data_IF_029309086082
#
_entry.id   IF_029309086082
#
_cell.length_a   1.000
_cell.length_b   1.000
_cell.length_c   1.000
_cell.angle_alpha   90.00
_cell.angle_beta   90.00
_cell.angle_gamma   90.00
#
_symmetry.space_group_name_H-M   'P 1'
#
loop_
_entity.id
_entity.type
_entity.pdbx_description
1 polymer ?
#
# COMPACT_ATOMS: atom_id res chain seq x y z
N UNK A 1 -49.54 -67.20 -29.22
CA UNK A 1 -50.41 -68.23 -28.27
C UNK A 1 -50.83 -67.03 -27.22
N UNK A 2 -51.97 -66.55 -26.95
CA UNK A 2 -52.97 -67.00 -26.06
C UNK A 2 -52.79 -66.96 -25.01
N UNK A 3 -53.81 -66.35 -24.77
CA UNK A 3 -55.02 -65.65 -24.30
C UNK A 3 -55.71 -64.72 -23.38
N UNK A 4 -56.27 -63.68 -23.31
CA UNK A 4 -57.10 -62.88 -22.72
C UNK A 4 -58.63 -63.99 -22.31
N UNK A 5 -59.13 -63.52 -21.03
CA UNK A 5 -60.41 -62.40 -21.13
C UNK A 5 -60.61 -61.73 -20.09
N UNK A 6 -60.79 -60.81 -20.51
CA UNK A 6 -62.80 -59.89 -20.51
C UNK A 6 -63.36 -59.92 -19.08
N UNK A 7 -64.12 -58.82 -18.64
CA UNK A 7 -65.26 -58.82 -17.74
C UNK A 7 -65.24 -58.41 -16.52
N UNK A 8 -65.60 -57.36 -15.50
CA UNK A 8 -67.15 -57.09 -15.66
C UNK A 8 -67.53 -55.62 -14.77
N UNK A 9 -67.85 -55.21 -15.52
CA UNK A 9 -68.76 -53.70 -15.39
C UNK A 9 -69.17 -53.66 -13.40
N UNK A 10 -68.62 -52.96 -12.84
CA UNK A 10 -70.32 -52.52 -12.18
C UNK A 10 -70.27 -50.72 -11.84
N UNK A 11 -70.98 -50.38 -12.40
CA UNK A 11 -71.04 -48.69 -12.04
C UNK A 11 -72.20 -48.58 -10.71
N UNK A 12 -71.84 -47.69 -10.00
CA UNK A 12 -72.59 -47.28 -8.90
C UNK A 12 -72.63 -45.91 -8.59
N UNK A 13 -73.43 -45.42 -9.11
CA UNK A 13 -73.03 -43.33 -8.67
C UNK A 13 -73.74 -43.31 -7.54
N UNK A 14 -72.73 -42.52 -6.70
CA UNK A 14 -72.99 -41.51 -5.77
C UNK A 14 -72.91 -40.84 -5.89
N UNK A 15 -74.25 -39.84 -6.14
CA UNK A 15 -73.55 -38.32 -5.68
C UNK A 15 -74.04 -37.87 -4.18
N UNK A 16 -72.34 -37.48 -3.74
CA UNK A 16 -72.17 -36.90 -2.48
C UNK A 16 -71.88 -35.60 -2.52
N UNK A 17 -72.46 -34.12 -2.14
CA UNK A 17 -72.07 -32.85 -1.68
C UNK A 17 -70.82 -32.59 -1.91
N UNK A 18 -71.24 -31.63 -3.14
CA UNK A 18 -69.84 -30.36 -2.71
C UNK A 18 -70.09 -29.66 -2.12
N UNK A 19 -69.32 -29.67 -0.83
CA UNK A 19 -68.60 -28.44 -0.32
C UNK A 19 -67.41 -27.70 -0.46
N UNK A 20 -67.57 -26.98 -1.44
CA UNK A 20 -66.47 -26.20 -1.72
C UNK A 20 -65.71 -25.61 -1.08
N UNK A 21 -65.05 -25.61 -0.44
CA UNK A 21 -64.41 -24.42 0.76
C UNK A 21 -62.77 -24.47 0.06
N UNK A 22 -62.60 -23.38 -0.51
CA UNK A 22 -61.37 -23.03 -1.59
C UNK A 22 -60.74 -22.83 0.27
N UNK A 23 -60.13 -23.52 0.76
CA UNK A 23 -58.97 -23.51 1.88
C UNK A 23 -58.23 -23.41 1.47
N UNK A 24 -57.96 -21.71 0.95
CA UNK A 24 -56.35 -21.32 1.14
C UNK A 24 -55.45 -22.54 1.77
N UNK A 25 -54.06 -22.62 1.88
CA UNK A 25 -53.59 -23.62 2.58
C UNK A 25 -52.97 -22.95 3.55
N UNK A 26 -53.56 -22.57 4.60
CA UNK A 26 -53.79 -21.54 5.95
C UNK A 26 -53.12 -21.99 6.64
N UNK A 27 -51.53 -22.27 7.32
CA UNK A 27 -51.24 -23.09 8.42
C UNK A 27 -51.27 -21.61 9.69
N UNK A 28 -51.42 -22.88 11.02
CA UNK A 28 -51.31 -22.51 12.26
C UNK A 28 -49.99 -22.66 12.82
N UNK A 29 -49.88 -22.14 13.33
CA UNK A 29 -48.39 -22.24 14.86
C UNK A 29 -48.35 -21.52 15.73
N UNK A 30 -47.19 -21.82 16.67
CA UNK A 30 -47.60 -21.14 17.88
C UNK A 30 -46.38 -19.80 18.25
N UNK A 31 -46.28 -19.30 18.68
CA UNK A 31 -45.28 -17.76 18.81
C UNK A 31 -44.67 -18.36 19.84
N UNK A 32 -43.17 -18.73 19.30
CA UNK A 32 -42.19 -19.62 20.27
C UNK A 32 -41.12 -18.50 20.65
N UNK A 33 -39.91 -19.03 21.72
CA UNK A 33 -38.71 -18.26 21.80
C UNK A 33 -38.01 -19.53 21.27
N UNK A 34 -37.21 -18.64 20.48
CA UNK A 34 -35.74 -19.32 19.42
C UNK A 34 -34.82 -18.02 19.23
N UNK A 35 -33.90 -19.24 18.75
CA UNK A 35 -32.67 -18.13 18.59
C UNK A 35 -33.32 -17.50 17.33
N UNK A 36 -32.62 -16.28 17.14
CA UNK A 36 -32.94 -15.40 15.43
C UNK A 36 -31.67 -14.60 15.45
N UNK A 37 -30.81 -14.92 13.94
CA UNK A 37 -29.34 -14.57 13.94
C UNK A 37 -29.60 -13.81 12.74
N UNK A 38 -29.99 -13.01 13.09
CA UNK A 38 -29.33 -11.44 11.63
C UNK A 38 -27.87 -11.61 11.03
N UNK A 39 -28.22 -11.62 9.97
CA UNK A 39 -26.87 -11.88 8.80
C UNK A 39 -27.04 -11.10 7.47
N UNK A 40 -25.86 -10.41 7.53
CA UNK A 40 -25.99 -9.75 6.17
C UNK A 40 -24.75 -10.26 5.30
N UNK A 41 -25.40 -10.80 4.30
CA UNK A 41 -24.06 -11.30 3.15
C UNK A 41 -23.68 -10.49 2.32
N UNK A 42 -22.13 -10.58 2.03
CA UNK A 42 -21.43 -10.02 1.05
C UNK A 42 -20.90 -10.66 0.19
N UNK A 43 -20.34 -10.32 -0.98
CA UNK A 43 -19.05 -10.75 -2.13
C UNK A 43 -17.95 -10.54 -1.48
N UNK A 44 -17.01 -11.70 -0.87
CA UNK A 44 -15.49 -11.35 -0.74
C UNK A 44 -14.57 -11.99 -2.05
N UNK A 45 -13.27 -11.51 -0.99
CA UNK A 45 -12.35 -12.21 -2.03
C UNK A 45 -11.37 -12.60 -0.89
N UNK A 46 -10.66 -13.57 -1.18
CA UNK A 46 -9.27 -13.94 -0.35
C UNK A 46 -8.29 -13.23 -0.56
N UNK A 47 -7.38 -12.59 0.31
CA UNK A 47 -6.37 -11.75 -0.03
C UNK A 47 -5.30 -12.30 1.11
N UNK A 48 -4.13 -12.33 0.80
CA UNK A 48 -2.76 -12.98 0.78
C UNK A 48 -2.48 -11.55 2.12
N UNK A 49 -2.03 -12.26 3.05
CA UNK A 49 -0.83 -11.11 4.17
C UNK A 49 -0.42 -9.64 3.66
N UNK A 50 0.40 -10.24 3.05
CA UNK A 50 1.18 -9.10 2.26
C UNK A 50 1.81 -9.86 0.98
N UNK A 51 1.40 -8.94 -0.15
CA UNK A 51 2.01 -8.85 -1.40
C UNK A 51 3.53 -7.85 -1.62
N UNK A 52 4.09 -7.99 -2.47
CA UNK A 52 5.55 -7.31 -2.51
C UNK A 52 6.24 -7.49 -4.49
N UNK A 53 5.81 -6.60 -4.64
CA UNK A 53 6.78 -6.94 -5.91
C UNK A 53 7.91 -6.06 -6.13
N UNK A 54 8.92 -6.69 -6.58
CA UNK A 54 10.18 -6.20 -6.56
C UNK A 54 10.42 -5.50 -7.91
N UNK A 55 10.76 -3.99 -8.46
CA UNK A 55 11.38 -3.55 -9.24
C UNK A 55 12.67 -3.72 -9.88
N UNK A 56 13.09 -3.71 -10.83
CA UNK A 56 14.76 -3.43 -11.60
C UNK A 56 15.05 -2.10 -10.97
N UNK A 57 16.16 -2.00 -10.41
CA UNK A 57 16.87 -1.07 -9.91
C UNK A 57 17.36 0.31 -10.65
N UNK A 58 17.45 -0.64 -12.08
CA UNK A 58 18.33 0.36 -13.21
C UNK A 58 18.18 -0.76 -14.11
N UNK A 59 18.43 -0.42 -15.46
CA UNK A 59 18.59 -0.85 -16.95
C UNK A 59 19.30 -1.80 -17.14
N UNK A 60 19.02 -3.09 -17.64
CA UNK A 60 20.28 -3.98 -17.62
C UNK A 60 19.43 -5.24 -18.18
N UNK A 61 19.75 -6.56 -18.07
CA UNK A 61 19.58 -7.74 -18.60
C UNK A 61 19.59 -8.50 -17.02
N UNK A 62 18.59 -9.39 -17.22
CA UNK A 62 18.17 -10.72 -16.18
C UNK A 62 19.74 -11.85 -16.25
N UNK A 63 20.75 -11.45 -15.69
CA UNK A 63 21.69 -12.37 -15.53
C UNK A 63 21.26 -14.07 -15.44
N UNK A 64 21.32 -14.07 -13.42
CA UNK A 64 21.06 -15.45 -13.25
C UNK A 64 19.56 -15.32 -12.26
N UNK A 65 18.73 -16.41 -12.54
CA UNK A 65 17.96 -16.97 -11.48
C UNK A 65 17.66 -17.67 -10.69
N UNK A 66 18.05 -17.79 -9.57
CA UNK A 66 18.15 -18.72 -8.33
C UNK A 66 16.71 -18.97 -7.87
N UNK A 67 16.03 -18.55 -8.15
CA UNK A 67 14.88 -19.56 -7.54
C UNK A 67 13.16 -19.92 -8.71
N UNK A 68 12.77 -20.80 -8.55
CA UNK A 68 11.44 -21.21 -9.31
C UNK A 68 10.55 -20.50 -9.36
N UNK A 69 9.52 -20.87 -10.18
CA UNK A 69 8.46 -19.82 -10.18
C UNK A 69 7.42 -21.02 -9.29
N UNK A 70 6.59 -20.36 -8.14
CA UNK A 70 5.89 -21.05 -7.26
C UNK A 70 6.77 -21.53 -5.98
N UNK A 71 8.30 -21.10 -6.27
CA UNK A 71 9.41 -21.68 -4.78
C UNK A 71 8.88 -21.16 -3.46
N UNK A 72 8.81 -21.58 -2.20
CA UNK A 72 8.96 -20.54 -1.43
C UNK A 72 9.72 -20.14 -0.99
N UNK A 73 10.22 -19.33 -0.25
CA UNK A 73 11.46 -18.40 -0.34
C UNK A 73 11.57 -17.62 1.25
N UNK A 74 12.44 -17.61 1.94
CA UNK A 74 13.01 -16.62 3.19
C UNK A 74 13.23 -15.34 2.71
N UNK A 75 12.76 -14.50 3.66
CA UNK A 75 12.70 -13.24 3.76
C UNK A 75 14.33 -12.70 3.76
N UNK A 76 15.12 -12.40 3.06
CA UNK A 76 16.24 -11.94 2.20
C UNK A 76 17.20 -12.61 1.48
N UNK A 77 16.57 -13.94 1.05
CA UNK A 77 17.20 -14.99 0.11
C UNK A 77 17.12 -14.19 -1.37
N UNK A 78 18.11 -14.46 -1.84
CA UNK A 78 18.13 -13.50 -3.55
C UNK A 78 17.49 -14.85 -4.38
N UNK A 79 16.59 -13.68 -4.97
CA UNK A 79 15.86 -14.45 -6.48
C UNK A 79 16.78 -13.97 -6.94
N UNK A 80 17.31 -13.23 -7.94
CA UNK A 80 17.73 -13.24 -9.33
C UNK A 80 19.15 -11.95 -9.15
N UNK A 81 19.58 -12.07 -10.10
CA UNK A 81 20.68 -10.79 -9.96
C UNK A 81 20.41 -10.27 -11.44
N UNK A 82 20.50 -9.06 -11.56
CA UNK A 82 20.62 -8.25 -13.08
C UNK A 82 21.69 -8.01 -13.13
N UNK A 83 22.17 -8.18 -14.70
CA UNK A 83 23.76 -7.02 -15.32
C UNK A 83 22.99 -6.11 -15.55
N UNK A 84 23.59 -5.32 -15.28
CA UNK A 84 23.68 -3.43 -14.98
C UNK A 84 25.05 -2.86 -15.86
N UNK A 85 25.54 -2.82 -16.78
CA UNK A 85 26.88 -2.50 -17.11
C UNK A 85 26.56 -1.05 -17.36
N UNK A 86 25.43 -0.12 -16.84
CA UNK A 86 25.32 1.19 -17.23
C UNK A 86 25.22 1.58 -15.57
N UNK A 87 24.56 1.07 -14.20
CA UNK A 87 24.57 1.24 -13.08
C UNK A 87 26.52 0.92 -12.80
N UNK A 88 27.32 -0.01 -12.95
CA UNK A 88 28.67 -0.18 -12.45
C UNK A 88 29.76 1.15 -13.38
N UNK A 89 28.87 1.55 -14.29
CA UNK A 89 29.87 2.50 -15.09
C UNK A 89 29.73 3.71 -14.46
N UNK A 90 28.32 3.94 -13.78
CA UNK A 90 27.95 5.16 -13.01
C UNK A 90 28.37 5.22 -11.57
N UNK A 91 29.04 3.81 -10.97
CA UNK A 91 29.83 3.68 -9.90
C UNK A 91 31.13 4.28 -10.10
N UNK A 92 31.62 3.66 -11.12
CA UNK A 92 33.37 3.91 -11.34
C UNK A 92 33.25 5.41 -11.90
N UNK A 93 32.34 6.42 -12.56
CA UNK A 93 32.75 7.31 -13.07
C UNK A 93 32.22 8.35 -11.43
N UNK A 94 31.42 8.16 -10.59
CA UNK A 94 31.35 8.62 -9.30
C UNK A 94 32.47 8.45 -8.55
N UNK A 95 33.54 6.97 -8.38
CA UNK A 95 34.29 6.91 -7.77
C UNK A 95 35.80 8.11 -8.36
N UNK A 96 35.92 7.77 -9.45
CA UNK A 96 37.04 8.41 -10.49
C UNK A 96 36.81 10.22 -10.16
N UNK A 97 35.61 11.00 -10.24
CA UNK A 97 35.24 12.30 -9.67
C UNK A 97 35.51 12.37 -8.44
N UNK A 98 35.39 11.88 -7.01
CA UNK A 98 36.13 11.75 -5.93
C UNK A 98 37.56 11.83 -5.56
N UNK A 99 37.62 10.83 -6.26
CA UNK A 99 40.07 10.72 -6.33
C UNK A 99 40.09 11.77 -6.96
N UNK A 100 39.64 12.91 -8.00
CA UNK A 100 39.65 14.10 -8.34
C UNK A 100 39.68 14.83 -7.74
N UNK A 101 38.50 15.02 -6.29
CA UNK A 101 38.34 16.32 -6.19
C UNK A 101 39.18 15.88 -4.87
N UNK A 102 39.57 14.70 -4.23
CA UNK A 102 40.20 14.63 -3.62
C UNK A 102 41.72 15.00 -3.50
N UNK A 103 42.18 14.52 -4.76
CA UNK A 103 43.67 15.46 -5.76
C UNK A 103 43.45 16.43 -5.66
N UNK A 104 42.29 17.72 -6.23
CA UNK A 104 42.28 18.88 -6.20
C UNK A 104 42.45 19.66 -4.84
N UNK A 105 42.25 18.74 -4.01
CA UNK A 105 42.27 19.66 -2.51
C UNK A 105 43.31 19.77 -1.57
N UNK A 106 44.11 18.86 -2.25
CA UNK A 106 45.75 18.48 -1.32
C UNK A 106 46.66 19.74 -2.37
N UNK A 107 46.19 21.24 -2.62
CA UNK A 107 46.89 21.83 -3.04
C UNK A 107 47.65 22.84 -1.68
N UNK A 108 49.34 22.60 -1.77
CA UNK A 108 50.25 22.77 -1.18
C UNK A 108 50.22 24.74 -0.70
N UNK A 109 49.73 24.90 0.67
CA UNK A 109 50.22 26.23 0.72
C UNK A 109 51.19 26.80 0.58
N UNK A 110 51.22 27.45 -0.70
CA UNK A 110 52.60 28.43 -0.85
C UNK A 110 53.01 28.63 0.44
N UNK A 111 54.27 28.91 1.20
CA UNK A 111 55.05 29.43 2.09
C UNK A 111 55.63 30.42 1.55
N UNK A 112 54.67 31.54 2.09
CA UNK A 112 55.60 32.95 1.71
C UNK A 112 56.37 32.69 2.76
N UNK A 113 57.91 32.33 2.29
CA UNK A 113 59.10 32.75 3.53
C UNK A 113 60.00 34.56 3.23
N UNK A 114 59.52 34.79 4.22
CA UNK A 114 60.16 36.51 4.29
C UNK A 114 61.37 35.72 4.54
N UNK A 115 62.44 35.39 4.27
CA UNK A 115 63.67 34.93 5.04
C UNK A 115 64.47 35.88 4.36
N UNK A 116 64.28 36.61 3.37
CA UNK A 116 64.96 37.74 2.53
C UNK A 116 64.74 39.64 3.49
N UNK A 117 63.82 39.40 4.03
CA UNK A 117 63.77 40.44 4.92
C UNK A 117 64.39 39.97 6.67
N UNK A 118 64.52 39.33 7.12
CA UNK A 118 65.07 38.99 8.53
C UNK A 118 66.71 39.29 8.19
N UNK A 119 67.26 39.02 6.81
CA UNK A 119 68.89 39.37 6.68
C UNK A 119 69.07 41.00 6.10
N UNK A 120 68.09 41.51 5.49
CA UNK A 120 68.10 43.06 5.84
C UNK A 120 68.13 43.56 6.80
N UNK A 121 67.27 43.39 8.01
CA UNK A 121 66.58 43.49 9.05
C UNK A 121 68.23 43.70 10.12
N UNK A 122 68.73 42.71 9.77
CA UNK A 122 69.95 42.39 10.56
C UNK A 122 71.33 43.11 10.04
N UNK A 123 71.20 43.31 8.62
CA UNK A 123 72.07 44.29 7.75
C UNK A 123 72.08 45.35 8.33
N UNK A 124 70.91 46.23 8.45
CA UNK A 124 70.46 47.30 8.68
C UNK A 124 71.02 47.66 10.38
N UNK A 125 70.69 46.67 11.09
CA UNK A 125 70.64 46.61 12.46
C UNK A 125 72.17 46.75 12.90
N UNK A 126 73.42 46.14 11.66
CA UNK A 126 75.29 46.29 11.63
C UNK A 126 75.43 47.56 11.27
N UNK A 127 74.53 47.99 10.19
CA UNK A 127 74.98 49.71 9.66
C UNK A 127 74.62 50.60 10.51
N UNK A 128 73.36 50.59 11.43
CA UNK A 128 73.17 51.54 12.49
C UNK A 128 74.24 51.67 14.01
N UNK A 129 74.12 50.70 14.26
CA UNK A 129 75.25 50.31 15.01
C UNK A 129 77.34 50.83 14.58
N UNK A 130 77.21 50.52 13.50
CA UNK A 130 78.67 51.15 12.95
C UNK A 130 78.53 52.68 12.88
N UNK A 131 77.39 53.48 12.13
CA UNK A 131 77.15 54.63 12.43
C UNK A 131 77.07 55.56 13.33
N UNK A 132 76.49 54.69 14.40
CA UNK A 132 76.46 54.86 15.58
C UNK A 132 78.05 55.24 16.66
N UNK A 133 78.36 54.22 16.71
CA UNK A 133 80.27 54.18 16.55
C UNK A 133 80.93 55.43 16.14
N UNK A 134 80.88 55.65 14.81
CA UNK A 134 81.46 56.65 13.87
C UNK A 134 81.39 57.76 14.92
N UNK A 135 79.73 57.69 14.88
CA UNK A 135 79.53 59.44 15.45
C UNK A 135 79.40 59.78 16.53
N UNK A 136 79.93 59.15 17.63
CA UNK A 136 80.47 58.82 18.89
C UNK A 136 82.09 59.19 19.04
N UNK A 137 82.56 59.31 17.96
CA UNK A 137 84.26 59.14 17.85
C UNK A 137 84.43 60.54 17.19
N UNK A 138 83.11 61.38 17.01
CA UNK A 138 83.55 63.25 16.24
C UNK A 138 83.83 63.49 17.61
N UNK A 139 84.93 64.61 17.34
CA UNK A 139 85.92 65.28 18.38
C UNK A 139 85.17 66.45 18.70
N UNK A 140 84.67 66.96 17.91
CA UNK A 140 83.50 68.03 17.86
C UNK A 140 82.22 67.87 18.86
N UNK A 141 81.74 68.67 19.82
CA UNK A 141 80.37 68.48 20.31
C UNK A 141 79.47 68.69 19.74
N UNK A 142 79.26 69.61 18.97
CA UNK A 142 78.23 69.95 18.41
C UNK A 142 77.83 69.09 16.79
N UNK A 143 78.97 68.72 16.38
CA UNK A 143 78.46 68.13 15.11
C UNK A 143 78.60 66.65 15.44
N UNK A 144 79.21 65.99 16.48
CA UNK A 144 78.88 64.63 17.38
C UNK A 144 76.83 64.89 17.22
N UNK A 145 76.70 66.00 18.47
CA UNK A 145 74.90 65.87 18.87
C UNK A 145 74.34 66.01 17.38
N UNK A 146 74.74 66.60 16.58
CA UNK A 146 73.93 66.39 15.24
C UNK A 146 73.95 65.48 13.93
N UNK A 147 74.54 64.65 14.00
CA UNK A 147 75.10 63.67 13.77
C UNK A 147 74.06 62.36 14.15
N UNK A 148 74.25 62.36 15.45
CA UNK A 148 73.59 61.63 16.44
C UNK A 148 71.91 61.45 16.32
N UNK A 149 71.83 62.78 16.32
CA UNK A 149 69.93 63.46 15.92
C UNK A 149 69.93 62.63 14.70
N UNK A 150 70.93 63.05 13.17
CA UNK A 150 70.22 62.59 12.78
C UNK A 150 69.68 60.98 12.15
N UNK A 151 70.81 60.47 13.06
CA UNK A 151 70.86 58.99 12.73
C UNK A 151 69.56 58.36 13.26
N UNK A 152 69.31 58.80 14.59
CA UNK A 152 67.88 58.82 15.05
C UNK A 152 66.98 59.09 14.54
N UNK A 153 66.94 60.01 13.67
CA UNK A 153 66.13 60.71 12.60
C UNK A 153 65.85 59.34 11.52
N UNK A 154 67.06 59.09 11.15
CA UNK A 154 67.20 57.98 9.90
C UNK A 154 66.81 56.24 10.37
N UNK A 155 67.31 56.01 11.90
CA UNK A 155 66.53 54.98 12.67
C UNK A 155 64.94 54.79 12.45
N UNK A 156 64.40 55.89 13.29
CA UNK A 156 62.82 56.00 13.41
C UNK A 156 62.16 56.16 11.59
N UNK A 157 62.64 56.64 10.55
CA UNK A 157 62.31 56.36 9.06
C UNK A 157 61.89 55.26 9.01
N UNK A 158 63.41 54.21 9.07
CA UNK A 158 63.74 52.69 8.79
C UNK A 158 62.78 52.06 9.75
N UNK A 159 62.47 52.21 10.91
CA UNK A 159 61.68 51.38 11.54
C UNK A 159 60.23 51.23 11.46
N UNK A 160 59.89 53.21 10.71
CA UNK A 160 58.69 52.95 10.43
C UNK A 160 58.12 52.57 8.69
N UNK A 161 59.46 52.74 8.08
CA UNK A 161 59.08 51.69 6.69
C UNK A 161 59.02 50.34 6.95
N UNK A 162 60.17 49.62 8.01
CA UNK A 162 59.72 48.63 8.23
C UNK A 162 58.22 48.17 8.70
N UNK A 163 57.73 48.74 9.60
CA UNK A 163 56.65 48.39 10.33
C UNK A 163 55.45 48.43 9.58
N UNK A 164 55.23 49.49 8.16
CA UNK A 164 54.54 49.29 6.85
C UNK A 164 54.64 48.44 6.04
N UNK A 165 56.24 47.86 6.27
CA UNK A 165 56.08 46.48 5.30
C UNK A 165 55.82 45.15 5.66
N UNK A 166 55.84 45.05 7.02
CA UNK A 166 55.05 44.12 8.35
C UNK A 166 53.74 44.01 7.84
N UNK A 167 53.16 45.07 7.95
CA UNK A 167 51.85 45.03 8.21
C UNK A 167 51.13 45.18 6.63
N UNK A 168 52.17 45.23 5.60
CA UNK A 168 51.51 44.73 4.59
C UNK A 168 51.75 43.25 3.74
N UNK A 169 52.86 42.61 4.64
CA UNK A 169 52.86 41.27 4.40
C UNK A 169 52.09 40.79 5.18
N UNK A 170 51.23 41.27 6.48
CA UNK A 170 50.75 40.72 6.99
C UNK A 170 49.44 40.69 6.48
N UNK A 171 48.77 41.94 5.50
CA UNK A 171 47.57 41.96 5.21
C UNK A 171 47.50 41.00 3.76
N UNK A 172 48.70 40.64 2.97
CA UNK A 172 48.97 40.01 2.33
C UNK A 172 48.78 38.25 2.87
N UNK A 173 49.58 38.13 3.47
CA UNK A 173 49.28 37.01 4.37
C UNK A 173 47.75 36.37 4.62
N UNK A 174 47.14 37.36 5.23
CA UNK A 174 45.39 37.54 5.80
C UNK A 174 44.51 37.14 4.17
N UNK A 175 45.01 38.13 3.63
CA UNK A 175 44.20 37.60 1.59
C UNK A 175 44.68 36.13 1.56
N UNK A 176 45.55 35.73 1.30
CA UNK A 176 46.44 34.18 0.64
C UNK A 176 45.49 33.54 2.16
N UNK A 177 45.22 33.71 3.35
CA UNK A 177 44.80 32.49 3.98
C UNK A 177 43.42 32.57 4.23
N UNK A 178 42.78 33.90 3.45
CA UNK A 178 40.84 33.77 3.29
C UNK A 178 40.78 32.93 1.84
N UNK A 179 41.52 33.48 0.92
CA UNK A 179 41.49 32.73 -0.36
C UNK A 179 41.63 31.01 -0.23
N UNK A 180 42.67 30.34 0.80
CA UNK A 180 42.97 29.29 0.82
C UNK A 180 42.01 28.33 1.10
N UNK A 181 41.30 29.27 2.60
CA UNK A 181 40.02 28.46 3.31
C UNK A 181 38.44 28.73 2.43
N UNK A 182 38.78 29.36 1.11
CA UNK A 182 37.38 29.97 0.56
C UNK A 182 37.38 28.45 -0.41
N UNK A 183 39.18 28.52 -0.75
CA UNK A 183 39.22 26.82 -2.06
C UNK A 183 38.71 26.01 -1.47
N UNK A 184 39.33 25.34 0.13
CA UNK A 184 39.34 24.53 0.90
C UNK A 184 37.71 24.35 1.37
N UNK A 185 36.94 25.17 1.76
CA UNK A 185 35.35 24.93 1.55
C UNK A 185 34.71 24.94 0.32
N UNK A 186 35.19 25.31 -0.62
CA UNK A 186 34.59 24.80 -2.11
C UNK A 186 34.94 23.45 -2.40
N UNK A 187 36.42 22.93 -1.56
CA UNK A 187 36.73 21.51 -2.17
C UNK A 187 36.16 20.68 -1.37
N UNK A 188 35.94 21.25 -0.21
CA UNK A 188 34.84 20.43 1.06
C UNK A 188 33.08 19.88 0.26
N UNK A 189 32.57 21.04 -0.37
CA UNK A 189 31.74 20.89 -0.52
C UNK A 189 31.06 20.20 -1.66
N UNK A 190 32.64 20.13 -2.60
CA UNK A 190 32.41 19.44 -4.04
C UNK A 190 32.58 17.87 -3.51
N UNK A 191 33.30 17.85 -2.38
CA UNK A 191 33.54 16.17 -1.68
C UNK A 191 32.32 15.25 -1.12
N UNK A 192 31.56 16.11 -0.64
CA UNK A 192 30.16 15.68 0.00
C UNK A 192 29.12 15.62 -0.90
N UNK A 193 29.09 16.17 -2.45
CA UNK A 193 28.66 16.01 -3.24
C UNK A 193 28.76 14.45 -4.35
N UNK A 194 30.69 14.36 -4.17
CA UNK A 194 30.85 13.28 -4.99
C UNK A 194 30.59 12.04 -3.84
N UNK A 195 30.79 12.14 -2.70
CA UNK A 195 30.12 10.93 -1.92
C UNK A 195 29.02 10.76 -2.21
N UNK A 196 28.06 11.54 -2.07
CA UNK A 196 26.73 11.07 -2.12
C UNK A 196 26.31 10.83 -3.50
N UNK A 197 27.21 11.16 -4.61
CA UNK A 197 26.86 10.58 -5.93
C UNK A 197 27.27 8.85 -6.01
N UNK A 198 28.46 8.75 -4.97
CA UNK A 198 29.10 6.90 -4.65
C UNK A 198 28.03 6.52 -4.14
N UNK A 199 27.55 6.68 -2.55
CA UNK A 199 26.12 6.31 -2.09
C UNK A 199 25.22 5.91 -2.47
N UNK A 200 25.09 6.49 -3.52
CA UNK A 200 23.66 6.61 -4.72
C UNK A 200 24.05 4.94 -5.49
N UNK A 201 25.25 5.20 -6.13
CA UNK A 201 25.57 4.41 -7.18
C UNK A 201 25.92 2.86 -6.73
N UNK A 202 26.50 3.30 -5.27
CA UNK A 202 26.42 2.05 -4.60
C UNK A 202 25.26 1.04 -3.97
N UNK A 203 24.39 2.06 -3.74
CA UNK A 203 22.81 1.30 -3.60
C UNK A 203 22.34 0.75 -4.72
N UNK A 204 22.56 1.63 -5.50
CA UNK A 204 21.83 0.72 -7.01
C UNK A 204 23.07 -0.13 -7.72
N UNK A 205 24.13 -0.50 -7.04
CA UNK A 205 24.75 -1.58 -7.50
C UNK A 205 24.56 -2.89 -6.97
N UNK A 206 24.27 -2.62 -5.41
CA UNK A 206 23.74 -3.81 -4.24
C UNK A 206 22.30 -4.10 -4.70
N UNK A 207 21.58 -3.11 -5.28
CA UNK A 207 20.31 -3.76 -5.44
C UNK A 207 20.42 -4.28 -6.92
N UNK A 208 20.97 -4.37 -7.66
CA UNK A 208 21.17 -5.72 -8.90
C UNK A 208 20.29 -6.84 -8.29
N UNK A 209 21.43 -7.36 -6.70
CA UNK A 209 21.22 -8.60 -6.34
C UNK A 209 19.87 -8.43 -5.38
N UNK A 210 18.69 -8.99 -6.44
CA UNK A 210 17.66 -9.11 -6.16
C UNK A 210 17.06 -9.80 -4.74
N UNK A 211 16.80 -9.42 -3.61
CA UNK A 211 16.23 -10.65 -2.56
C UNK A 211 14.83 -10.24 -2.51
N UNK A 212 14.36 -11.24 -2.26
CA UNK A 212 13.16 -11.07 -1.17
C UNK A 212 12.86 -10.70 -0.12
N UNK A 213 11.88 -9.56 0.07
CA UNK A 213 11.30 -8.52 1.06
C UNK A 213 10.89 -8.93 2.19
N UNK A 214 9.64 -10.13 2.20
CA UNK A 214 9.81 -10.87 3.12
C UNK A 214 9.60 -12.30 2.48
N UNK A 215 9.01 -13.57 3.02
CA UNK A 215 8.95 -14.59 3.17
C UNK A 215 7.61 -14.67 2.39
N UNK A 216 7.83 -16.30 1.36
CA UNK A 216 6.32 -16.32 0.65
C UNK A 216 6.46 -17.46 -0.29
N UNK A 217 5.57 -17.18 -1.31
CA UNK A 217 5.90 -18.18 -2.52
C UNK A 217 6.26 -16.59 -3.64
N UNK A 218 7.25 -16.60 -4.64
CA UNK A 218 7.82 -16.23 -5.73
C UNK A 218 6.55 -16.26 -6.69
N UNK A 219 6.46 -15.27 -7.71
CA UNK A 219 6.21 -15.25 -9.05
C UNK A 219 6.62 -14.30 -9.54
N UNK A 220 7.92 -15.08 -10.63
CA UNK A 220 8.52 -14.78 -11.84
C UNK A 220 7.53 -13.93 -12.80
N UNK A 221 6.55 -13.77 -12.65
CA UNK A 221 5.92 -13.28 -13.77
C UNK A 221 5.35 -11.54 -13.57
N UNK A 222 5.85 -10.96 -14.32
CA UNK A 222 5.49 -9.66 -13.73
C UNK A 222 3.90 -9.54 -14.06
N UNK A 223 3.28 -9.03 -13.18
CA UNK A 223 1.89 -8.72 -12.91
C UNK A 223 1.70 -7.73 -14.59
N UNK A 224 1.07 -8.37 -15.09
CA UNK A 224 1.12 -7.57 -16.04
C UNK A 224 0.07 -6.09 -15.52
N UNK A 225 0.31 -4.82 -16.34
CA UNK A 225 -0.57 -3.78 -15.69
C UNK A 225 -1.29 -3.69 -16.97
N UNK A 226 -2.29 -4.96 -16.69
CA UNK A 226 -3.63 -4.78 -17.39
C UNK A 226 -4.16 -3.62 -17.09
N UNK A 227 -3.79 -2.63 -17.33
CA UNK A 227 -4.73 -1.02 -16.87
C UNK A 227 -4.13 0.16 -16.66
N UNK A 228 -2.63 0.10 -17.17
CA UNK A 228 -1.76 1.69 -17.22
C UNK A 228 -1.47 2.01 -18.63
N UNK A 229 -1.76 2.03 -19.50
CA UNK A 229 -1.66 2.63 -20.99
C UNK A 229 -2.64 3.64 -20.83
N UNK A 230 -2.53 4.44 -19.56
CA UNK A 230 -3.89 5.72 -19.43
C UNK A 230 -2.86 7.04 -19.77
N UNK A 231 -1.79 6.95 -19.79
CA UNK A 231 -1.32 8.44 -20.22
C UNK A 231 -0.56 8.47 -21.43
N UNK A 232 -1.04 7.52 -22.21
CA UNK A 232 -0.79 7.67 -24.27
C UNK A 232 -2.30 8.19 -24.58
N UNK A 233 -3.33 7.47 -23.87
CA UNK A 233 -4.91 7.71 -24.66
C UNK A 233 -5.28 9.40 -23.81
N UNK A 234 -4.72 10.24 -22.72
CA UNK A 234 -5.40 10.93 -22.50
C UNK A 234 -4.78 12.08 -23.74
N UNK A 235 -3.23 12.00 -24.24
CA UNK A 235 -2.84 12.85 -24.97
C UNK A 235 -3.43 12.76 -26.74
N UNK A 236 -3.86 11.53 -27.12
CA UNK A 236 -4.67 11.17 -28.05
C UNK A 236 -5.94 11.65 -28.04
N UNK A 237 -7.04 11.96 -27.01
CA UNK A 237 -8.09 12.16 -26.71
C UNK A 237 -8.12 14.17 -27.13
N UNK A 238 -7.20 14.59 -27.14
CA UNK A 238 -7.06 16.21 -27.12
C UNK A 238 -6.82 16.23 -28.52
N UNK A 239 -6.16 15.09 -29.59
CA UNK A 239 -5.94 15.79 -31.06
C UNK A 239 -7.02 15.74 -31.60
N UNK A 240 -7.26 16.86 -32.39
CA UNK A 240 -8.36 16.56 -34.00
C UNK A 240 -8.57 15.24 -34.49
N UNK A 241 -9.76 15.17 -34.84
CA UNK A 241 -10.52 14.03 -35.45
C UNK A 241 -9.53 13.25 -36.43
N UNK A 242 -9.37 14.46 -37.56
CA UNK A 242 -8.61 14.36 -38.74
C UNK A 242 -7.23 13.35 -38.33
N UNK A 243 -6.64 14.14 -37.34
CA UNK A 243 -5.40 14.10 -36.62
C UNK A 243 -4.76 12.21 -36.07
N UNK A 244 -6.03 12.05 -34.79
CA UNK A 244 -6.56 10.83 -34.71
C UNK A 244 -6.41 9.53 -35.60
N UNK A 245 -7.18 9.61 -36.67
CA UNK A 245 -7.37 8.74 -37.43
C UNK A 245 -5.84 8.53 -38.87
N UNK A 246 -4.84 9.36 -38.58
CA UNK A 246 -3.90 9.08 -39.19
C UNK A 246 -2.95 8.53 -38.18
N UNK A 247 -2.90 9.38 -37.36
CA UNK A 247 -1.89 8.77 -36.22
C UNK A 247 -2.16 6.78 -35.65
N UNK A 248 -3.72 6.48 -35.76
CA UNK A 248 -4.14 5.61 -35.18
C UNK A 248 -3.48 4.44 -36.21
N UNK A 249 -3.50 4.71 -37.83
CA UNK A 249 -3.27 4.20 -38.89
C UNK A 249 -1.91 4.13 -39.04
N UNK A 250 -1.01 5.03 -38.58
CA UNK A 250 0.68 4.94 -38.31
C UNK A 250 1.24 3.63 -37.13
N UNK A 251 0.54 3.68 -36.15
CA UNK A 251 0.31 2.79 -34.98
C UNK A 251 -0.07 1.73 -34.64
N UNK A 252 -1.46 1.46 -35.92
CA UNK A 252 -1.82 0.35 -36.15
C UNK A 252 -1.30 -1.00 -36.67
N UNK A 253 -0.25 -0.26 -37.28
CA UNK A 253 0.74 -1.19 -38.22
C UNK A 253 1.79 -2.15 -37.18
N UNK A 254 2.25 -1.80 -36.03
CA UNK A 254 2.75 -2.22 -35.38
C UNK A 254 2.55 -2.85 -33.65
N UNK A 255 1.26 -3.17 -33.44
CA UNK A 255 0.87 -3.12 -32.01
C UNK A 255 -0.52 -4.06 -32.39
N UNK A 256 -0.52 -5.41 -32.94
CA UNK A 256 -0.66 -6.81 -32.24
C UNK A 256 -0.20 -6.71 -31.26
N UNK A 257 -0.56 -6.09 -30.08
CA UNK A 257 0.17 -6.74 -28.60
C UNK A 257 -1.02 -7.53 -27.86
N UNK A 258 -0.49 -8.90 -28.46
CA UNK A 258 -0.44 -10.26 -27.45
C UNK A 258 0.10 -9.53 -26.60
N UNK A 259 -0.85 -9.13 -25.14
CA UNK A 259 0.06 -9.04 -23.89
C UNK A 259 0.76 -9.95 -23.98
N UNK A 260 2.30 -10.00 -23.76
CA UNK A 260 2.76 -11.02 -23.80
C UNK A 260 3.51 -11.31 -22.21
N UNK A 261 2.74 -11.99 -21.54
CA UNK A 261 3.28 -11.86 -20.25
C UNK A 261 4.69 -12.22 -20.64
N UNK A 262 5.65 -11.39 -19.99
CA UNK A 262 7.41 -11.32 -20.27
C UNK A 262 7.36 -12.09 -19.41
N UNK A 263 7.52 -13.73 -19.35
CA UNK A 263 8.30 -14.71 -18.64
C UNK A 263 9.78 -13.51 -18.08
N UNK A 264 9.53 -13.97 -17.03
CA UNK A 264 11.38 -13.32 -16.34
C UNK A 264 12.57 -14.51 -16.78
N UNK A 265 13.46 -14.06 -17.99
CA UNK A 265 14.23 -15.28 -18.30
C UNK A 265 15.24 -14.89 -18.10
N UNK A 266 16.04 -15.51 -18.08
CA UNK A 266 17.67 -15.06 -18.33
C UNK A 266 18.14 -14.69 -19.75
N UNK A 267 18.49 -13.50 -19.48
CA UNK A 267 19.13 -12.81 -21.10
C UNK A 267 17.98 -11.96 -21.29
N UNK A 268 16.92 -11.68 -20.79
CA UNK A 268 16.23 -10.96 -21.04
C UNK A 268 16.32 -9.46 -20.45
N UNK A 269 15.97 -8.13 -21.39
CA UNK A 269 16.15 -6.95 -21.15
C UNK A 269 15.35 -6.08 -19.87
N UNK A 270 15.15 -5.98 -19.21
CA UNK A 270 14.56 -5.00 -17.85
C UNK A 270 15.28 -3.27 -17.77
N UNK A 271 13.68 -3.03 -17.84
CA UNK A 271 14.22 -1.26 -17.28
C UNK A 271 13.82 -1.18 -16.26
N UNK A 272 14.42 0.07 -15.66
CA UNK A 272 14.62 0.40 -14.34
C UNK A 272 13.01 0.94 -13.91
N UNK A 273 12.74 0.69 -12.87
CA UNK A 273 11.00 0.61 -12.31
C UNK A 273 10.02 -0.58 -12.85
N UNK A 274 10.82 -1.15 -13.83
CA UNK A 274 9.79 -2.59 -14.47
C UNK A 274 9.60 -3.21 -13.25
N UNK A 275 8.52 -4.05 -12.69
CA UNK A 275 8.44 -5.11 -12.29
C UNK A 275 8.70 -6.67 -12.87
N UNK A 276 9.50 -7.24 -11.81
CA UNK A 276 10.23 -8.64 -11.94
C UNK A 276 9.71 -9.55 -11.53
N UNK A 277 9.76 -9.45 -9.78
CA UNK A 277 9.05 -10.68 -9.02
C UNK A 277 8.18 -9.90 -8.03
N UNK A 278 7.23 -11.00 -8.02
CA UNK A 278 6.17 -10.65 -6.71
C UNK A 278 6.36 -11.76 -5.89
N UNK A 279 6.29 -11.59 -4.62
CA UNK A 279 6.61 -12.47 -3.55
C UNK A 279 5.32 -12.24 -2.35
N UNK A 280 4.17 -13.52 -2.73
CA UNK A 280 3.34 -13.36 -1.98
C UNK A 280 3.24 -14.43 -0.50
N UNK A 281 3.15 -13.41 0.40
CA UNK A 281 2.90 -14.16 1.96
C UNK A 281 1.28 -14.86 1.99
N UNK A 282 1.20 -16.49 1.82
CA UNK A 282 0.30 -16.93 2.48
C UNK A 282 0.51 -17.62 3.58
N UNK A 283 1.13 -17.12 4.63
CA UNK A 283 1.25 -17.69 5.82
C UNK A 283 0.01 -17.58 6.78
N UNK A 284 -0.92 -16.27 6.28
CA UNK A 284 -1.74 -15.93 6.78
C UNK A 284 -2.90 -15.48 5.79
N UNK A 285 -4.14 -16.19 5.48
CA UNK A 285 -4.94 -15.24 4.38
C UNK A 285 -5.93 -14.29 5.12
N UNK A 286 -6.28 -13.71 4.19
CA UNK A 286 -7.11 -12.49 5.38
C UNK A 286 -8.91 -12.56 3.75
N UNK A 287 -9.53 -12.09 4.22
CA UNK A 287 -11.03 -11.64 3.73
C UNK A 287 -11.00 -10.49 3.24
N UNK A 288 -11.69 -10.01 2.21
CA UNK A 288 -12.03 -8.38 2.15
C UNK A 288 -13.32 -8.57 1.02
N UNK A 289 -14.40 -8.55 1.92
CA UNK A 289 -15.76 -7.93 1.85
C UNK A 289 -16.34 -6.80 1.45
N UNK A 290 -16.97 -6.80 0.31
CA UNK A 290 -17.79 -5.30 -0.10
C UNK A 290 -19.35 -5.77 0.50
N UNK A 291 -19.49 -4.84 1.87
CA UNK A 291 -20.69 -4.63 2.28
C UNK A 291 -21.93 -2.96 1.64
N UNK A 292 -22.30 -3.39 1.58
CA UNK A 292 -23.75 -1.63 1.08
C UNK A 292 -23.81 -1.18 2.14
N UNK A 293 -24.05 0.24 2.35
CA UNK A 293 -23.81 0.85 2.96
C UNK A 293 -25.33 1.09 3.91
N UNK A 294 -26.20 0.52 3.64
CA UNK A 294 -27.31 0.30 4.05
C UNK A 294 -27.02 -0.88 5.27
N UNK A 295 -25.72 -1.68 5.21
CA UNK A 295 -26.04 -2.93 6.12
C UNK A 295 -24.72 -2.38 6.81
N UNK A 296 -23.68 -2.10 6.71
CA UNK A 296 -22.45 -1.57 7.64
C UNK A 296 -22.59 -1.37 8.68
N UNK A 297 -23.79 -0.12 8.96
CA UNK A 297 -23.64 0.24 9.96
C UNK A 297 -24.14 -0.74 11.37
N UNK A 298 -24.20 -1.74 10.56
CA UNK A 298 -24.57 -2.84 11.26
C UNK A 298 -23.18 -3.80 11.82
N UNK A 299 -21.97 -3.89 11.22
CA UNK A 299 -20.92 -4.46 11.04
C UNK A 299 -19.67 -3.39 12.06
N UNK A 300 -19.52 -4.13 13.05
CA UNK A 300 -18.48 -3.72 14.32
C UNK A 300 -17.24 -4.47 13.83
N UNK A 301 -15.67 -4.13 13.88
CA UNK A 301 -14.65 -4.88 14.34
C UNK A 301 -14.76 -5.95 15.58
N UNK A 302 -14.48 -7.30 15.26
CA UNK A 302 -14.76 -8.30 16.16
C UNK A 302 -16.24 -9.12 15.68
N UNK A 303 -17.02 -8.87 15.10
CA UNK A 303 -18.47 -9.84 14.33
C UNK A 303 -17.81 -10.55 13.87
N UNK A 304 -18.53 -11.66 14.24
CA UNK A 304 -18.10 -13.21 13.50
C UNK A 304 -19.17 -13.53 12.42
N UNK A 305 -17.95 -14.16 11.17
CA UNK A 305 -18.48 -14.34 9.97
C UNK A 305 -18.46 -15.37 9.79
N UNK A 306 -18.95 -16.17 8.67
CA UNK A 306 -19.07 -17.49 7.87
C UNK A 306 -18.73 -17.24 6.04
N UNK A 307 -17.74 -17.93 6.26
CA UNK A 307 -17.25 -17.41 4.56
C UNK A 307 -17.48 -18.86 3.86
N UNK A 308 -17.98 -18.78 2.53
CA UNK A 308 -18.60 -19.84 1.67
C UNK A 308 -17.26 -19.71 0.33
N UNK A 309 -16.33 -20.52 -0.03
CA UNK A 309 -15.92 -20.32 -1.50
C UNK A 309 -16.46 -21.05 -2.44
N UNK A 310 -16.05 -20.24 -3.40
CA UNK A 310 -16.90 -21.11 -4.70
C UNK A 310 -16.36 -22.23 -5.12
N UNK A 311 -14.50 -21.73 -4.97
CA UNK A 311 -14.03 -23.09 -5.29
C UNK A 311 -13.80 -23.87 -4.33
N UNK A 312 -14.71 -24.39 -3.31
CA UNK A 312 -14.23 -24.95 -2.32
C UNK A 312 -15.90 -25.56 -2.00
N UNK A 313 -16.49 -26.30 -2.82
CA UNK A 313 -17.93 -26.40 -1.95
C UNK A 313 -18.30 -27.14 -1.05
N UNK A 314 -18.91 -27.04 -0.42
CA UNK A 314 -19.34 -27.45 1.09
C UNK A 314 -18.30 -27.39 2.41
N UNK A 315 -17.55 -26.61 1.91
CA UNK A 315 -16.93 -26.30 3.00
C UNK A 315 -17.28 -24.31 3.82
N UNK A 316 -17.09 -24.70 4.81
CA UNK A 316 -17.33 -22.65 5.12
C UNK A 316 -16.29 -23.18 5.96
N UNK A 317 -15.84 -21.65 6.06
CA UNK A 317 -14.52 -21.05 7.03
C UNK A 317 -15.09 -19.66 7.49
N UNK A 318 -14.32 -20.32 9.13
CA UNK A 318 -14.49 -19.01 10.48
C UNK A 318 -13.96 -17.74 9.89
N UNK A 319 -14.41 -16.71 9.98
CA UNK A 319 -14.03 -15.56 10.02
C UNK A 319 -14.31 -14.46 10.73
N UNK A 320 -13.42 -13.23 11.29
CA UNK A 320 -13.94 -12.42 12.48
C UNK A 320 -13.56 -11.05 11.30
N UNK A 321 -14.28 -9.58 11.53
CA UNK A 321 -14.15 -8.75 10.83
C UNK A 321 -12.91 -8.09 12.06
N UNK A 322 -12.09 -7.51 11.37
CA UNK A 322 -10.97 -6.80 11.95
C UNK A 322 -11.28 -5.62 11.86
N UNK A 323 -11.72 -4.60 10.57
CA UNK A 323 -11.94 -3.27 10.54
C UNK A 323 -13.17 -3.11 8.95
N UNK A 324 -13.31 -1.93 9.06
CA UNK A 324 -14.05 -1.79 8.31
C UNK A 324 -13.84 -0.45 7.81
N UNK A 325 -13.35 -0.50 6.49
CA UNK A 325 -12.52 0.59 6.08
C UNK A 325 -13.65 2.15 6.03
N UNK A 326 -13.07 3.32 6.69
CA UNK A 326 -14.19 4.89 6.40
C UNK A 326 -14.36 5.26 5.65
N UNK A 327 -13.89 5.09 3.87
CA UNK A 327 -13.71 5.84 2.93
C UNK A 327 -14.87 4.34 1.87
N UNK A 328 -15.81 5.08 1.36
CA UNK A 328 -16.43 4.01 0.79
C UNK A 328 -16.10 3.97 -0.99
N UNK A 329 -16.95 2.91 -1.41
CA UNK A 329 -16.28 2.39 -2.77
C UNK A 329 -17.28 2.30 -3.27
N UNK A 330 -17.36 3.13 -4.87
CA UNK A 330 -18.55 3.16 -5.88
C UNK A 330 -18.28 2.03 -6.68
N UNK A 331 -19.32 1.05 -6.90
CA UNK A 331 -19.03 0.12 -7.81
C UNK A 331 -19.67 0.83 -9.49
N UNK A 332 -19.11 0.07 -10.42
CA UNK A 332 -19.42 0.99 -11.71
C UNK A 332 -20.64 1.01 -12.25
N UNK A 333 -21.87 0.12 -11.24
CA UNK A 333 -22.84 -0.02 -11.43
C UNK A 333 -24.07 1.18 -10.71
N UNK A 334 -23.32 2.00 -9.67
CA UNK A 334 -24.03 3.07 -8.95
C UNK A 334 -24.40 2.54 -7.42
N UNK A 335 -23.39 1.54 -7.29
CA UNK A 335 -24.09 1.31 -5.59
C UNK A 335 -22.61 2.05 -4.51
N UNK A 336 -23.19 2.13 -3.36
CA UNK A 336 -21.96 2.46 -2.54
C UNK A 336 -21.70 1.43 -1.71
N UNK A 337 -20.68 1.31 -1.52
CA UNK A 337 -20.28 -0.18 -0.58
C UNK A 337 -19.03 0.14 0.24
N UNK A 338 -18.63 -0.28 1.04
CA UNK A 338 -17.65 -0.02 2.25
C UNK A 338 -16.45 -1.54 2.26
N UNK A 339 -15.67 -1.42 2.58
CA UNK A 339 -14.71 -2.70 2.55
C UNK A 339 -14.50 -2.96 3.89
N UNK A 340 -14.89 -4.13 4.17
CA UNK A 340 -14.74 -4.80 5.43
C UNK A 340 -13.50 -5.70 5.12
N UNK A 341 -12.75 -5.83 5.96
CA UNK A 341 -11.45 -6.69 6.09
C UNK A 341 -11.95 -8.09 7.27
N UNK A 342 -11.62 -9.10 7.06
CA UNK A 342 -11.93 -10.30 8.21
C UNK A 342 -10.26 -11.40 7.77
N UNK A 343 -9.94 -11.45 8.95
CA UNK A 343 -9.13 -12.82 9.37
C UNK A 343 -9.95 -13.99 9.16
N UNK A 344 -9.13 -14.81 8.36
CA UNK A 344 -9.72 -15.97 7.80
C UNK A 344 -9.13 -17.00 8.94
N UNK A 345 -10.26 -18.10 9.38
CA UNK A 345 -9.70 -19.04 10.50
C UNK A 345 -9.51 -20.34 9.80
N UNK A 346 -9.82 -21.61 10.35
CA UNK A 346 -9.55 -22.72 9.76
C UNK A 346 -10.89 -23.15 8.73
N UNK A 347 -11.24 -23.73 7.71
CA UNK A 347 -11.91 -24.24 7.08
C UNK A 347 -12.34 -25.62 7.54
N UNK A 348 -14.09 -26.10 7.83
CA UNK A 348 -14.71 -27.55 7.70
C UNK A 348 -15.63 -27.68 6.59
N UNK A 349 -15.56 -28.98 6.14
CA UNK A 349 -16.28 -29.84 5.53
C UNK A 349 -17.98 -29.79 5.92
N UNK A 350 -18.79 -30.20 5.28
CA UNK A 350 -20.27 -30.57 5.90
C UNK A 350 -19.49 -32.40 6.89
N UNK A 351 -18.98 -32.71 6.44
CA UNK A 351 -18.70 -33.67 7.18
C UNK A 351 -17.76 -33.84 8.39
N UNK A 352 -17.57 -32.36 8.64
CA UNK A 352 -16.71 -31.83 10.01
C UNK A 352 -15.02 -32.10 9.55
N UNK A 353 -14.13 -32.77 8.49
CA UNK A 353 -13.68 -32.76 8.28
C UNK A 353 -12.40 -31.12 7.74
N UNK A 354 -10.99 -31.17 7.70
CA UNK A 354 -10.44 -29.77 8.14
C UNK A 354 -10.98 -29.46 6.29
N UNK A 355 -11.15 -28.38 5.92
CA UNK A 355 -11.23 -27.80 4.51
C UNK A 355 -9.80 -27.56 3.96
N UNK A 356 -9.24 -27.51 2.61
CA UNK A 356 -8.07 -26.91 2.12
C UNK A 356 -8.14 -25.80 2.40
N UNK A 357 -6.69 -25.77 2.85
CA UNK A 357 -6.19 -24.07 2.43
C UNK A 357 -6.98 -23.08 1.36
N UNK A 358 -7.28 -22.22 1.21
CA UNK A 358 -8.05 -21.48 -0.04
C UNK A 358 -6.37 -20.38 -0.43
N UNK A 359 -6.49 -20.52 -2.16
CA UNK A 359 -5.80 -19.31 -2.56
C UNK A 359 -5.95 -17.97 -2.90
N UNK A 360 -5.05 -17.15 -2.14
CA UNK A 360 -5.45 -15.56 -2.49
C UNK A 360 -6.00 -15.37 -4.22
N UNK A 361 -6.72 -14.75 -4.40
CA UNK A 361 -7.64 -14.23 -5.67
C UNK A 361 -9.25 -15.38 -5.65
N UNK A 362 -9.67 -15.90 -4.48
CA UNK A 362 -10.90 -16.90 -4.80
C UNK A 362 -11.74 -16.01 -4.24
N UNK A 363 -12.83 -15.93 -4.93
CA UNK A 363 -14.02 -15.54 -4.51
C UNK A 363 -14.53 -16.07 -3.77
N UNK A 364 -15.57 -15.66 -2.30
CA UNK A 364 -16.09 -15.95 -1.51
C UNK A 364 -17.23 -15.46 -1.62
N UNK A 365 -18.40 -15.97 -0.58
CA UNK A 365 -19.94 -15.07 0.15
C UNK A 365 -19.26 -15.11 1.83
N UNK A 366 -19.81 -14.15 1.87
CA UNK A 366 -19.35 -14.02 3.72
C UNK A 366 -20.92 -13.56 3.96
N UNK A 367 -21.03 -14.45 5.57
CA UNK A 367 -21.82 -13.81 5.91
C UNK A 367 -21.60 -13.96 7.31
N UNK A 368 -22.08 -12.41 7.83
CA UNK A 368 -21.42 -11.36 8.72
C UNK A 368 -22.58 -11.68 9.68
N UNK A 369 -22.73 -12.04 10.80
CA UNK A 369 -23.32 -12.19 12.01
C UNK A 369 -23.32 -11.43 12.81
N UNK A 370 -24.24 -9.80 12.43
CA UNK A 370 -24.75 -8.70 12.93
C UNK A 370 -25.30 -8.97 14.13
N UNK A 371 -26.24 -10.19 14.63
CA UNK A 371 -27.19 -10.14 15.40
C UNK A 371 -27.24 -11.27 16.05
N UNK A 372 -27.46 -12.02 17.20
CA UNK A 372 -27.88 -13.23 17.60
C UNK A 372 -28.36 -12.68 18.82
N UNK A 373 -29.58 -13.22 18.93
CA UNK A 373 -30.65 -13.30 20.30
C UNK A 373 -31.00 -14.65 20.56
N UNK A 374 -30.29 -15.54 21.70
CA UNK A 374 -30.82 -16.79 21.78
C UNK A 374 -31.87 -16.97 21.87
N UNK A 375 -32.95 -16.34 22.83
CA UNK A 375 -34.16 -16.31 23.49
C UNK A 375 -35.38 -15.21 22.78
N UNK A 376 -35.28 -15.05 21.50
CA UNK A 376 -36.41 -14.06 21.32
C UNK A 376 -37.84 -14.20 21.34
N UNK A 377 -38.54 -14.15 21.52
CA UNK A 377 -39.88 -14.35 20.96
C UNK A 377 -40.04 -14.24 19.47
N UNK A 378 -40.06 -15.19 18.84
CA UNK A 378 -39.95 -14.95 17.32
C UNK A 378 -41.22 -16.33 16.69
N UNK A 379 -41.53 -15.49 15.41
CA UNK A 379 -42.50 -16.19 14.47
C UNK A 379 -41.73 -15.92 12.96
N UNK A 380 -41.97 -17.39 12.42
CA UNK A 380 -41.92 -17.02 10.98
C UNK A 380 -41.91 -15.86 10.23
N UNK A 381 -40.96 -15.91 9.32
CA UNK A 381 -40.82 -14.45 8.52
C UNK A 381 -41.94 -14.78 7.50
N UNK A 382 -42.55 -15.43 7.33
CA UNK A 382 -44.01 -16.03 6.69
C UNK A 382 -45.36 -15.72 7.16
N UNK A 383 -45.30 -15.35 8.71
CA UNK A 383 -46.44 -14.93 9.48
C UNK A 383 -46.79 -13.51 9.22
N UNK A 384 -45.27 -12.51 9.35
CA UNK A 384 -45.27 -11.37 9.14
C UNK A 384 -45.80 -10.71 7.64
N UNK A 385 -46.78 -9.86 7.92
CA UNK A 385 -47.09 -8.77 6.38
C UNK A 385 -47.01 -7.17 6.96
N UNK A 386 -47.51 -7.12 5.95
CA UNK A 386 -47.98 -5.00 6.03
C UNK A 386 -48.97 -4.80 6.03
N UNK A 387 -49.48 -4.11 7.40
CA UNK A 387 -50.72 -3.96 7.58
C UNK A 387 -50.47 -2.08 7.18
N UNK A 388 -50.67 -1.69 5.70
CA UNK A 388 -50.80 0.13 5.64
C UNK A 388 -48.63 0.10 5.65
N UNK A 389 -48.31 0.71 6.43
CA UNK A 389 -46.82 1.59 6.77
C UNK A 389 -46.24 0.38 8.01
N UNK A 390 -47.21 -0.53 8.70
CA UNK A 390 -46.73 -1.59 9.62
C UNK A 390 -46.87 -2.65 9.68
N UNK A 391 -45.90 -3.57 10.48
CA UNK A 391 -45.57 -4.99 10.46
C UNK A 391 -46.89 -5.75 11.26
N UNK A 392 -47.17 -6.37 10.82
CA UNK A 392 -48.80 -7.27 11.58
C UNK A 392 -48.64 -8.43 11.56
N UNK A 393 -49.00 -9.11 12.03
CA UNK A 393 -49.42 -10.83 12.61
C UNK A 393 -50.96 -10.87 12.80
N UNK A 394 -51.22 -12.40 11.92
CA UNK A 394 -52.34 -12.26 12.24
C UNK A 394 -52.67 -13.54 13.16
N UNK A 395 -53.16 -13.04 14.49
CA UNK A 395 -53.33 -13.52 15.75
C UNK A 395 -54.71 -14.43 15.79
N UNK A 396 -54.67 -15.82 15.82
CA UNK A 396 -56.28 -16.35 16.03
C UNK A 396 -56.37 -16.47 17.69
N UNK A 397 -57.44 -16.15 17.61
CA UNK A 397 -58.34 -16.16 19.32
C UNK A 397 -59.69 -16.44 18.94
N UNK A 398 -60.30 -17.70 19.64
CA UNK A 398 -61.68 -17.97 19.41
C UNK A 398 -62.03 -18.56 18.27
N UNK A 399 -60.42 -18.98 17.49
CA UNK A 399 -60.90 -19.41 16.02
C UNK A 399 -61.00 -18.41 14.79
N UNK A 400 -60.74 -16.95 15.33
CA UNK A 400 -61.00 -15.88 14.34
C UNK A 400 -59.58 -15.26 13.94
N UNK A 401 -59.19 -15.24 13.51
CA UNK A 401 -58.11 -13.71 12.65
C UNK A 401 -58.11 -12.58 13.40
N UNK A 402 -57.19 -11.78 13.52
CA UNK A 402 -57.12 -10.72 13.95
C UNK A 402 -56.23 -10.10 13.81
N UNK A 403 -55.80 -8.90 12.83
CA UNK A 403 -54.61 -8.46 12.39
C UNK A 403 -54.56 -7.43 14.06
N UNK A 404 -52.80 -7.98 14.14
CA UNK A 404 -51.76 -7.27 15.38
C UNK A 404 -51.15 -6.79 15.28
N UNK A 405 -49.90 -5.56 15.46
CA UNK A 405 -49.20 -4.90 15.17
C UNK A 405 -48.13 -5.09 15.84
N UNK A 406 -47.26 -5.51 15.40
CA UNK A 406 -45.56 -5.83 15.98
C UNK A 406 -45.03 -4.74 15.67
N UNK A 407 -44.11 -4.66 16.53
CA UNK A 407 -43.06 -3.96 16.72
C UNK A 407 -41.39 -5.08 16.38
N UNK A 408 -41.17 -5.08 15.51
CA UNK A 408 -39.82 -6.21 14.83
C UNK A 408 -38.65 -5.82 15.38
N UNK A 409 -37.75 -6.60 15.84
CA UNK A 409 -36.37 -6.68 16.14
C UNK A 409 -35.39 -7.33 15.32
N UNK A 410 -34.73 -8.25 15.56
CA UNK A 410 -33.77 -9.01 14.77
C UNK A 410 -34.41 -9.75 13.64
N UNK A 411 -34.00 -9.32 12.69
CA UNK A 411 -34.23 -10.31 11.26
C UNK A 411 -33.88 -11.77 10.89
N UNK A 412 -34.07 -13.07 10.92
CA UNK A 412 -32.76 -13.83 10.62
C UNK A 412 -33.76 -14.39 8.82
N UNK A 413 -33.55 -15.58 8.77
CA UNK A 413 -33.79 -16.05 7.34
C UNK A 413 -34.90 -16.76 7.40
N UNK A 414 -35.23 -17.27 8.52
CA UNK A 414 -36.14 -18.30 8.90
C UNK A 414 -37.36 -17.37 9.69
N UNK A 415 -36.97 -17.18 10.43
CA UNK A 415 -37.52 -16.16 11.66
C UNK A 415 -37.00 -14.96 11.88
N UNK A 416 -38.34 -14.18 12.47
CA UNK A 416 -38.04 -12.51 12.77
C UNK A 416 -38.09 -12.27 14.53
N UNK A 417 -37.92 -11.97 15.28
CA UNK A 417 -37.55 -11.41 16.33
C UNK A 417 -39.30 -10.86 16.60
N UNK A 418 -39.77 -10.37 17.31
CA UNK A 418 -40.59 -10.10 18.02
C UNK A 418 -40.96 -9.13 19.58
N UNK A 419 -40.30 -7.48 19.44
CA UNK A 419 -40.32 -7.02 20.74
C UNK A 419 -40.93 -6.65 21.09
N UNK A 420 -42.33 -6.91 20.61
CA UNK A 420 -43.37 -5.79 21.59
C UNK A 420 -44.94 -6.66 20.06
N UNK A 421 -46.23 -6.84 21.02
CA UNK A 421 -47.25 -6.98 20.21
C UNK A 421 -47.56 -8.46 20.55
N UNK A 422 -46.58 -9.55 21.28
CA UNK A 422 -46.88 -10.96 21.05
C UNK A 422 -46.31 -11.92 22.07
N UNK A 423 -47.13 -12.53 22.60
CA UNK A 423 -46.84 -13.55 23.85
C UNK A 423 -46.29 -14.50 23.45
N UNK A 424 -45.72 -15.47 24.08
CA UNK A 424 -45.34 -16.81 23.98
C UNK A 424 -46.39 -17.69 23.78
N UNK A 425 -46.83 -18.58 23.05
CA UNK A 425 -48.02 -19.66 22.88
C UNK A 425 -49.02 -19.54 22.68
N UNK A 426 -49.24 -17.89 21.80
CA UNK A 426 -50.05 -17.74 21.19
C UNK A 426 -50.62 -18.01 19.87
N UNK A 427 -51.31 -18.28 19.51
CA UNK A 427 -51.64 -18.89 18.29
C UNK A 427 -51.72 -17.74 16.93
N UNK A 428 -50.88 -17.72 15.75
CA UNK A 428 -50.31 -17.00 14.40
C UNK A 428 -51.07 -17.96 13.60
N UNK A 429 -51.15 -17.10 12.29
CA UNK A 429 -50.96 -17.89 11.04
C UNK A 429 -49.53 -17.81 10.35
N UNK A 430 -48.93 -18.78 10.34
CA UNK A 430 -47.62 -19.13 9.61
C UNK A 430 -47.03 -19.22 8.22
N UNK A 431 -48.35 -19.49 7.76
CA UNK A 431 -48.30 -19.65 6.48
C UNK A 431 -49.78 -18.89 5.38
N UNK A 432 -49.88 -18.43 4.90
CA UNK A 432 -50.83 -17.78 4.11
C UNK A 432 -51.17 -16.59 4.98
N UNK A 433 -50.59 -15.90 5.12
CA UNK A 433 -50.89 -14.79 5.71
C UNK A 433 -51.12 -13.55 4.93
N UNK A 434 -51.12 -13.59 3.45
CA UNK A 434 -51.59 -12.73 2.42
C UNK A 434 -52.98 -13.14 2.33
N UNK A 435 -53.63 -13.83 2.26
CA UNK A 435 -55.03 -14.57 2.03
C UNK A 435 -55.81 -14.24 2.90
N UNK A 436 -55.57 -14.56 4.68
CA UNK A 436 -56.18 -13.66 5.74
C UNK A 436 -57.02 -12.91 5.79
N UNK A 437 -58.32 -12.45 6.27
CA UNK A 437 -59.05 -11.26 6.44
C UNK A 437 -59.73 -11.13 8.17
N UNK A 438 -59.35 -10.18 8.21
CA UNK A 438 -59.82 -10.02 9.74
C UNK A 438 -61.26 -10.10 9.35
N UNK A 439 -61.66 -10.89 10.92
CA UNK A 439 -62.62 -11.75 11.02
C UNK A 439 -62.85 -13.49 10.48
N UNK A 440 -62.30 -14.09 9.83
CA UNK A 440 -61.87 -14.70 9.14
C UNK A 440 -61.56 -16.08 10.46
N UNK A 441 -62.72 -17.06 10.08
CA UNK A 441 -63.16 -18.47 11.21
C UNK A 441 -61.75 -19.32 9.83
N UNK A 442 -60.54 -19.84 11.31
CA UNK A 442 -59.37 -20.70 10.88
C UNK A 442 -59.48 -21.62 11.97
N UNK A 443 -60.11 -22.91 11.88
CA UNK A 443 -60.11 -23.95 12.30
C UNK A 443 -58.75 -24.94 12.15
#
# INVERSE_FOLDING_TARGET
MVRAPALALAALLALGGCSGGGGADVRLGAVARARVTEVVEAPGTVTARAVATVNAPADGSIGEIRVADGEQVRQGQVLLRIESPSARRALRQAERADARAAAAGGGAGVPVTLAGAQQADAQAARAFRRAERAARDIPDREARSQALAALRVSRSQYEAARAAADQAAASLAAGLGTLSRAVSALSSAQRVQTRAAIDVARRTVRALTVRAPLAGTVSLSAPGTAGESAAGGDLLSQLPEALRSQAGSALGGAGGGASVTASVVEGAPVGSGQPIVTVTDTSTLSLTASVDETDVLLVEPGTGARAELDAVTGASYAATVTTVDPTPTTSTRGGVSYVVRLSLGPGRTRDGEVAPLPRPGMSAVVDLLVREVEAAVSVPVSAVFRDGDRDAVWVVKNDEARSREVRLGAQGEDRVEVLEGLEVGERIVVRGADRVRAGQSLS
#
